data_IF_103068087867
#
_entry.id   IF_103068087867
#
_cell.length_a   1.000
_cell.length_b   1.000
_cell.length_c   1.000
_cell.angle_alpha   90.00
_cell.angle_beta   90.00
_cell.angle_gamma   90.00
#
_symmetry.space_group_name_H-M   'P 1'
#
loop_
_entity.id
_entity.type
_entity.pdbx_description
1 polymer ?
#
# COMPACT_ATOMS: atom_id res chain seq x y z
N UNK A 1 7.97 3.80 -6.92
CA UNK A 1 8.98 4.42 -6.00
C UNK A 1 8.01 4.46 -4.48
N UNK A 2 8.78 3.83 -3.66
CA UNK A 2 8.48 3.56 -2.02
C UNK A 2 9.12 4.63 -0.76
N UNK A 3 8.81 5.21 -0.64
CA UNK A 3 9.41 5.77 0.92
C UNK A 3 8.64 5.34 2.33
N UNK A 4 9.05 4.19 2.92
CA UNK A 4 8.82 3.89 4.36
C UNK A 4 9.75 3.87 5.30
N UNK A 5 8.76 4.13 6.47
CA UNK A 5 9.28 4.66 7.97
C UNK A 5 8.80 3.25 8.48
N UNK A 6 9.15 2.99 9.40
CA UNK A 6 8.88 1.88 10.14
C UNK A 6 9.20 1.69 11.66
N UNK A 7 8.21 1.69 12.50
CA UNK A 7 8.23 2.28 14.33
C UNK A 7 7.73 0.65 14.94
N UNK A 8 8.94 0.11 14.96
CA UNK A 8 8.74 -1.26 15.81
C UNK A 8 8.10 -0.49 17.53
N UNK A 9 7.17 -1.31 17.72
CA UNK A 9 6.14 -1.02 19.31
C UNK A 9 6.72 -2.04 20.08
N UNK A 10 7.18 -3.37 19.42
CA UNK A 10 7.68 -4.37 20.17
C UNK A 10 8.40 -5.36 18.78
N UNK A 11 8.92 -6.57 19.34
CA UNK A 11 9.80 -7.29 18.50
C UNK A 11 8.95 -8.00 17.21
N UNK A 12 7.42 -8.12 17.77
CA UNK A 12 6.75 -8.46 16.38
C UNK A 12 5.46 -7.75 16.30
N UNK A 13 5.22 -6.58 16.64
CA UNK A 13 4.31 -5.97 16.32
C UNK A 13 5.05 -4.37 16.14
N UNK A 14 4.27 -3.60 15.19
CA UNK A 14 4.67 -2.03 15.31
C UNK A 14 3.65 -1.73 13.76
N UNK A 15 4.17 -0.51 13.38
CA UNK A 15 3.46 0.43 12.23
C UNK A 15 4.43 1.02 11.48
N UNK A 16 4.02 0.39 10.37
CA UNK A 16 4.85 1.59 8.73
C UNK A 16 3.85 2.65 8.03
N UNK A 17 4.67 3.50 8.22
CA UNK A 17 4.05 4.72 7.18
C UNK A 17 5.12 4.65 5.72
N UNK A 18 4.07 4.58 5.10
CA UNK A 18 4.39 4.48 3.62
C UNK A 18 4.05 5.65 2.66
N UNK A 19 4.74 6.38 1.59
CA UNK A 19 3.96 7.03 0.52
C UNK A 19 4.48 6.10 -0.57
N UNK A 20 3.83 5.30 -1.72
CA UNK A 20 3.96 4.63 -2.54
C UNK A 20 3.24 5.27 -4.08
N UNK A 21 3.73 4.53 -4.98
CA UNK A 21 3.06 4.91 -6.27
C UNK A 21 2.24 3.11 -6.31
N UNK A 22 0.86 3.28 -6.19
CA UNK A 22 -0.53 2.05 -6.56
C UNK A 22 -0.40 2.03 -8.01
N UNK A 23 -1.36 0.86 -8.64
CA UNK A 23 -1.25 0.62 -9.51
C UNK A 23 -3.26 0.16 -9.64
N UNK A 24 -4.25 0.81 -9.93
CA UNK A 24 -5.12 0.47 -10.53
C UNK A 24 -5.18 -0.20 -11.97
N UNK A 25 -5.71 -1.36 -12.09
CA UNK A 25 -6.25 -2.07 -12.95
C UNK A 25 -7.11 -1.54 -13.77
N UNK A 26 -6.91 -1.29 -15.35
CA UNK A 26 -5.84 -2.06 -16.13
C UNK A 26 -4.83 -1.64 -16.56
N UNK A 27 -4.74 -0.17 -16.25
CA UNK A 27 -3.20 1.01 -16.62
C UNK A 27 -3.05 2.21 -15.93
N UNK A 28 -4.40 2.50 -14.71
CA UNK A 28 -3.70 3.77 -14.09
C UNK A 28 -3.06 3.73 -13.14
N UNK A 29 -2.09 4.76 -12.85
CA UNK A 29 -1.14 5.19 -11.80
C UNK A 29 -2.09 6.15 -10.42
N UNK A 30 -2.07 5.81 -9.38
CA UNK A 30 -2.15 6.64 -8.22
C UNK A 30 -1.07 6.39 -6.89
N UNK A 31 -1.25 8.28 -6.77
CA UNK A 31 -0.28 8.12 -5.15
C UNK A 31 -1.53 7.19 -3.98
N UNK A 32 -0.57 6.96 -3.45
CA UNK A 32 -1.12 6.23 -2.38
C UNK A 32 -0.18 6.73 -0.85
N UNK A 33 -0.51 6.82 0.10
CA UNK A 33 -0.26 7.32 1.59
C UNK A 33 -1.01 6.28 2.32
N UNK A 34 0.33 5.04 2.87
CA UNK A 34 -0.39 4.33 3.77
C UNK A 34 -0.30 4.33 4.83
N UNK A 35 -0.82 3.98 5.89
CA UNK A 35 -0.45 3.31 7.50
C UNK A 35 -0.44 1.88 7.60
N UNK A 36 0.35 1.21 7.93
CA UNK A 36 -0.02 -0.61 8.11
C UNK A 36 0.16 -0.61 9.47
N UNK A 37 -0.63 -1.76 10.27
CA UNK A 37 -0.36 -2.16 11.16
C UNK A 37 0.67 -3.26 11.13
N UNK A 38 1.79 -3.99 11.44
CA UNK A 38 2.38 -5.48 11.19
C UNK A 38 2.32 -6.16 12.21
N UNK A 39 1.92 -7.22 12.13
CA UNK A 39 2.63 -8.21 12.74
C UNK A 39 3.41 -9.52 12.36
N UNK A 40 4.46 -9.69 13.14
CA UNK A 40 5.46 -10.73 12.35
C UNK A 40 4.93 -12.25 13.16
N UNK A 41 4.46 -13.06 11.69
CA UNK A 41 3.61 -13.77 12.30
C UNK A 41 4.27 -15.29 11.95
N UNK A 42 5.97 -15.10 11.19
CA UNK A 42 6.71 -16.49 10.83
C UNK A 42 8.20 -15.88 11.04
N UNK A 43 9.22 -16.65 11.46
CA UNK A 43 10.50 -16.35 11.48
C UNK A 43 11.16 -17.17 11.24
N UNK A 44 12.19 -18.01 10.33
CA UNK A 44 12.91 -19.10 9.73
C UNK A 44 14.27 -18.56 9.32
N UNK A 45 14.92 -19.41 9.62
CA UNK A 45 16.71 -18.95 8.73
C UNK A 45 16.72 -17.59 8.46
N UNK A 46 16.61 -16.31 9.37
CA UNK A 46 16.67 -14.95 9.06
C UNK A 46 15.65 -14.35 8.35
N UNK A 47 14.87 -15.38 7.68
CA UNK A 47 13.35 -14.42 7.19
C UNK A 47 12.11 -14.40 7.78
N UNK A 48 12.08 -13.24 7.67
CA UNK A 48 10.64 -12.39 8.58
C UNK A 48 10.22 -12.34 7.61
N UNK A 49 8.19 -12.85 7.88
CA UNK A 49 7.20 -12.81 7.47
C UNK A 49 6.02 -12.35 8.15
N UNK A 50 5.83 -10.70 7.21
CA UNK A 50 4.57 -9.70 8.43
C UNK A 50 3.67 -10.05 8.02
N UNK A 51 2.07 -9.94 8.35
CA UNK A 51 1.13 -9.50 8.22
C UNK A 51 0.84 -8.17 8.33
N UNK A 52 0.66 -7.51 7.11
CA UNK A 52 -0.03 -5.79 6.83
C UNK A 52 -1.52 -5.96 6.91
N UNK A 53 -2.11 -5.09 8.18
CA UNK A 53 -3.24 -4.34 8.10
C UNK A 53 -2.88 -3.00 7.79
N UNK A 54 -3.56 -2.49 6.49
CA UNK A 54 -3.61 -1.33 5.83
C UNK A 54 -4.66 -0.27 5.87
N UNK A 55 -4.61 0.75 6.32
CA UNK A 55 -5.21 1.69 5.97
C UNK A 55 -4.66 3.05 5.76
N UNK A 56 -5.22 3.35 4.15
CA UNK A 56 -4.31 4.24 3.16
C UNK A 56 -5.59 5.55 2.69
N UNK A 57 -4.67 6.41 2.12
CA UNK A 57 -5.40 7.51 0.92
C UNK A 57 -4.96 7.19 -0.37
N UNK A 58 -5.69 6.84 -1.45
CA UNK A 58 -5.47 7.17 -2.70
C UNK A 58 -6.00 8.89 -3.10
N UNK A 59 -4.56 8.73 -3.79
CA UNK A 59 -5.03 9.91 -4.50
C UNK A 59 -5.05 9.96 -6.02
N UNK A 60 -6.41 9.88 -6.69
CA UNK A 60 -7.03 10.13 -7.85
C UNK A 60 -7.23 11.61 -8.53
N UNK A 61 -6.60 12.04 -9.83
CA UNK A 61 -7.08 13.33 -10.43
C UNK A 61 -8.37 13.46 -11.03
N UNK A 62 -9.53 12.80 -9.84
CA UNK A 62 -11.12 12.82 -11.38
C UNK A 62 -11.62 14.22 -11.40
N UNK A 63 -11.53 14.29 -12.36
CA UNK A 63 -12.22 15.57 -12.88
C UNK A 63 -13.49 15.67 -12.76
N UNK A 64 -13.95 17.09 -11.39
CA UNK A 64 -14.94 17.36 -10.96
C UNK A 64 -14.98 16.89 -9.56
N UNK A 65 -14.20 16.10 -9.07
CA UNK A 65 -13.71 15.78 -7.57
C UNK A 65 -13.40 17.34 -7.03
N UNK A 66 -13.40 17.41 -5.43
CA UNK A 66 -11.99 19.13 -5.31
C UNK A 66 -11.14 18.35 -4.93
N UNK A 67 -10.16 18.27 -5.70
CA UNK A 67 -8.55 17.95 -5.28
C UNK A 67 -8.19 18.89 -3.71
N UNK A 68 -6.99 17.68 -3.77
CA UNK A 68 -5.87 18.55 -2.93
C UNK A 68 -5.20 19.50 -3.81
N UNK A 69 -4.81 20.59 -3.86
CA UNK A 69 -4.21 21.63 -5.13
C UNK A 69 -2.49 22.14 -3.66
N UNK A 70 -1.89 22.00 -3.73
CA UNK A 70 -0.67 22.69 -3.10
C UNK A 70 -0.21 23.54 -4.59
N UNK A 71 -0.58 24.98 -4.08
CA UNK A 71 -0.10 25.74 -5.03
C UNK A 71 -0.36 25.25 -6.68
N UNK A 72 0.61 24.68 -8.29
CA UNK A 72 0.07 25.00 -9.12
C UNK A 72 0.15 23.36 -9.55
N UNK A 73 0.30 22.49 -8.06
CA UNK A 73 0.06 20.42 -8.21
C UNK A 73 -1.50 19.87 -7.85
N UNK A 74 -2.18 19.94 -8.53
CA UNK A 74 -3.12 19.04 -8.13
C UNK A 74 -2.77 17.60 -7.39
N UNK A 75 -3.20 17.01 -6.47
CA UNK A 75 -2.39 15.97 -5.97
C UNK A 75 -3.43 14.89 -6.30
N UNK A 76 -5.01 15.50 -6.72
CA UNK A 76 -6.06 14.55 -6.85
C UNK A 76 -7.07 14.37 -5.74
N UNK A 77 -8.07 14.22 -5.42
CA UNK A 77 -9.27 14.00 -4.24
C UNK A 77 -8.59 13.11 -3.42
N UNK A 78 -8.31 12.55 -2.18
CA UNK A 78 -7.92 11.96 -1.27
C UNK A 78 -8.94 11.16 -1.47
N UNK A 79 -9.11 9.54 -1.35
CA UNK A 79 -9.88 8.03 -1.28
C UNK A 79 -9.80 7.67 -0.22
N UNK A 80 -10.62 7.18 0.93
CA UNK A 80 -10.21 6.25 1.78
C UNK A 80 -9.62 4.66 1.18
N UNK A 81 -8.53 4.31 1.63
CA UNK A 81 -8.08 3.08 1.40
C UNK A 81 -7.86 2.10 2.71
N UNK A 82 -8.53 0.54 2.41
CA UNK A 82 -8.35 0.03 3.49
C UNK A 82 -7.74 -0.79 2.43
N UNK A 83 -7.10 -1.94 3.15
CA UNK A 83 -6.39 -3.09 2.46
C UNK A 83 -5.49 -4.23 3.61
N UNK A 84 -4.88 -4.97 2.99
CA UNK A 84 -3.61 -5.63 4.07
C UNK A 84 -2.96 -6.30 2.47
N UNK A 85 -2.09 -7.08 3.37
CA UNK A 85 -0.62 -7.71 2.60
C UNK A 85 0.44 -8.32 3.28
N UNK A 86 1.43 -8.57 2.83
CA UNK A 86 2.48 -9.39 2.83
C UNK A 86 3.87 -8.58 3.18
N UNK A 87 4.66 -8.64 4.19
CA UNK A 87 6.03 -8.13 3.68
C UNK A 87 6.52 -9.59 4.29
N UNK A 88 7.92 -9.52 3.56
CA UNK A 88 9.18 -10.09 3.78
C UNK A 88 10.29 -9.39 3.84
N UNK A 89 10.74 -9.83 4.77
CA UNK A 89 12.19 -9.23 4.73
C UNK A 89 13.58 -10.23 5.31
N UNK A 90 14.72 -9.70 5.01
CA UNK A 90 15.88 -10.73 5.38
C UNK A 90 16.99 -10.10 5.60
N UNK A 91 17.51 -9.90 7.19
CA UNK A 91 18.75 -8.83 6.85
C UNK A 91 19.91 -9.86 6.63
N UNK A 92 20.47 -8.63 5.96
CA UNK A 92 21.59 -8.90 5.02
C UNK A 92 23.07 -8.57 5.38
N UNK A 93 23.08 -7.40 6.50
CA UNK A 93 24.12 -6.97 6.70
C UNK A 93 23.70 -6.36 7.91
N UNK A 94 24.75 -5.93 9.02
CA UNK A 94 24.67 -4.77 10.09
C UNK A 94 23.53 -3.77 9.51
N UNK A 95 22.46 -3.34 10.08
CA UNK A 95 21.74 -1.80 9.88
C UNK A 95 20.89 -2.31 8.80
N UNK A 96 21.18 -3.23 7.62
CA UNK A 96 20.44 -3.16 6.76
C UNK A 96 19.62 -4.61 6.44
N UNK A 97 18.46 -4.35 5.76
CA UNK A 97 17.36 -5.18 5.65
C UNK A 97 17.24 -4.95 4.34
N UNK A 98 17.06 -6.12 3.39
CA UNK A 98 16.22 -6.82 2.47
C UNK A 98 14.53 -6.83 2.72
N UNK A 99 14.11 -6.03 1.73
CA UNK A 99 12.57 -6.33 2.07
C UNK A 99 11.21 -6.18 0.71
N UNK A 100 10.26 -7.18 0.95
CA UNK A 100 9.71 -6.59 -0.31
C UNK A 100 8.28 -7.13 0.55
N UNK A 101 7.28 -6.48 -0.27
CA UNK A 101 5.94 -6.59 0.36
C UNK A 101 4.64 -6.33 -0.90
N UNK A 102 3.39 -6.79 -0.50
CA UNK A 102 2.46 -7.21 -1.54
C UNK A 102 1.45 -6.75 -0.97
N UNK A 103 0.52 -5.79 -1.15
CA UNK A 103 -0.22 -5.32 -0.96
C UNK A 103 -1.55 -5.02 -1.63
N UNK A 104 -3.20 -5.27 -1.16
CA UNK A 104 -4.21 -5.02 -1.97
C UNK A 104 -5.07 -4.16 -1.07
N UNK A 105 -5.96 -3.34 -1.90
CA UNK A 105 -6.61 -2.14 -1.41
C UNK A 105 -7.85 -2.32 -2.15
N UNK A 106 -9.13 -1.73 -1.00
CA UNK A 106 -9.87 -1.17 -1.39
C UNK A 106 -10.37 0.23 -1.00
N UNK A 107 -11.27 1.11 -2.19
CA UNK A 107 -11.47 2.39 -2.21
C UNK A 107 -12.91 2.54 -1.48
N UNK A 108 -13.43 3.23 0.07
CA UNK A 108 -14.66 2.91 0.31
C UNK A 108 -15.21 4.13 -0.45
N UNK A 109 -16.22 4.04 -1.08
CA UNK A 109 -17.23 5.32 -1.72
C UNK A 109 -16.25 5.97 -3.17
N UNK A 110 -15.73 5.23 -3.33
CA UNK A 110 -14.98 5.46 -5.23
C UNK A 110 -15.87 4.57 -5.97
N UNK A 111 -16.05 5.53 -6.74
CA UNK A 111 -16.50 4.47 -8.31
C UNK A 111 -15.82 4.25 -8.99
N UNK A 112 -15.45 3.16 -8.82
CA UNK A 112 -14.98 1.99 -9.65
C UNK A 112 -15.63 1.30 -10.33
N UNK A 113 -15.93 2.68 -11.90
CA UNK A 113 -17.05 2.52 -12.47
C UNK A 113 -16.63 1.59 -13.40
N UNK A 114 -16.38 0.13 -13.27
CA UNK A 114 -16.56 -0.87 -14.32
C UNK A 114 -18.05 -1.09 -14.97
N UNK A 115 -18.49 0.07 -15.46
CA UNK A 115 -19.78 -0.22 -16.08
C UNK A 115 -19.17 -0.53 -17.82
N UNK A 116 -18.31 -1.57 -17.85
CA UNK A 116 -17.57 -1.84 -18.99
C UNK A 116 -17.51 -3.63 -18.80
N UNK A 117 -18.64 -4.42 -19.54
CA UNK A 117 -18.45 -6.13 -19.77
C UNK A 117 -17.40 -6.58 -19.47
N UNK A 118 -16.92 -6.69 -17.88
CA UNK A 118 -16.32 -7.57 -17.59
C UNK A 118 -17.00 -9.11 -17.64
N UNK A 119 -16.44 -9.82 -18.51
CA UNK A 119 -17.12 -10.92 -18.71
C UNK A 119 -17.79 -11.82 -16.88
N UNK A 120 -18.60 -11.82 -16.14
CA UNK A 120 -18.81 -11.79 -14.78
C UNK A 120 -18.94 -10.97 -14.35
N UNK A 121 -20.37 -10.40 -13.64
CA UNK A 121 -21.03 -9.06 -13.32
C UNK A 121 -19.85 -9.52 -11.44
N UNK A 122 -20.68 -8.63 -10.35
CA UNK A 122 -20.16 -8.57 -9.27
C UNK A 122 -18.90 -9.37 -8.94
N UNK A 123 -17.79 -8.97 -9.01
CA UNK A 123 -16.45 -9.81 -8.49
C UNK A 123 -16.54 -9.37 -6.94
N UNK A 124 -17.28 -10.02 -5.93
CA UNK A 124 -16.90 -9.84 -5.30
C UNK A 124 -15.47 -11.49 -4.62
N UNK A 125 -14.40 -11.18 -4.23
CA UNK A 125 -13.59 -10.01 -3.41
C UNK A 125 -11.97 -9.70 -4.08
N UNK A 126 -12.03 -9.29 -5.10
CA UNK A 126 -10.85 -9.26 -5.26
C UNK A 126 -10.05 -7.37 -4.73
N UNK A 127 -9.07 -7.16 -4.52
CA UNK A 127 -8.33 -5.77 -4.35
C UNK A 127 -8.88 -4.75 -5.59
N UNK A 128 -9.23 -3.61 -5.77
CA UNK A 128 -9.17 -2.77 -6.92
C UNK A 128 -7.84 -2.29 -6.98
N UNK A 129 -6.98 -2.08 -5.92
CA UNK A 129 -5.54 -1.27 -6.44
C UNK A 129 -4.41 -2.43 -5.76
N UNK A 130 -3.31 -2.37 -6.15
CA UNK A 130 -2.22 -2.91 -5.59
C UNK A 130 -0.80 -2.01 -5.89
N UNK A 131 -0.41 -2.20 -4.48
CA UNK A 131 1.27 -2.25 -4.30
C UNK A 131 1.88 -3.15 -4.29
N UNK A 132 2.82 -3.29 -4.97
CA UNK A 132 4.22 -4.11 -4.86
C UNK A 132 5.57 -3.44 -4.61
N UNK A 133 6.42 -3.92 -3.85
CA UNK A 133 7.60 -3.33 -4.05
C UNK A 133 8.54 -4.10 -3.11
N UNK A 134 9.87 -4.00 -3.74
CA UNK A 134 10.86 -4.38 -3.39
C UNK A 134 11.84 -3.26 -2.98
N UNK A 135 12.92 -3.33 -2.21
CA UNK A 135 14.05 -2.40 -1.31
C UNK A 135 14.46 -2.39 -0.16
N UNK A 136 14.98 -1.61 0.18
CA UNK A 136 16.16 -2.15 1.76
C UNK A 136 15.78 -1.09 2.54
N UNK A 137 15.56 -1.72 3.52
CA UNK A 137 15.50 -0.62 5.23
C UNK A 137 16.58 -0.69 5.88
N UNK A 138 16.79 0.60 6.10
CA UNK A 138 18.32 1.00 6.65
C UNK A 138 17.97 1.45 8.19
N UNK A 139 18.17 0.36 9.16
CA UNK A 139 18.32 0.53 10.87
C UNK A 139 19.13 1.61 11.27
N UNK A 140 18.33 2.70 12.07
CA UNK A 140 19.49 3.47 12.78
C UNK A 140 18.83 3.90 14.18
#
# INVERSE_FOLDING_TARGET
LDLSLQLPFTDKIGAMLSAEAAIRYPSNKIGLFNADIYFQILETLNLKVRLLVSVGSVQDSNFGEPGWEIGILDLGAPHLAIGGGFQVMTPISDGVILNSYARGYRVKDYQTRQEGDFPGGDYWPLPEFFSVGLGVLYEF
#
